data_IF_312067195630
#
_entry.id   IF_312067195630
#
_cell.length_a   1.000
_cell.length_b   1.000
_cell.length_c   1.000
_cell.angle_alpha   90.00
_cell.angle_beta   90.00
_cell.angle_gamma   90.00
#
_symmetry.space_group_name_H-M   'P 1'
#
loop_
_entity.id
_entity.type
_entity.pdbx_description
1 polymer ?
#
# COMPACT_ATOMS: atom_id res chain seq x y z
N UNK A 1 -3.04 18.68 17.33
CA UNK A 1 -3.08 18.51 15.73
C UNK A 1 -4.36 17.54 16.17
N UNK A 2 -4.94 17.60 15.06
CA UNK A 2 -6.09 16.79 14.69
C UNK A 2 -5.72 15.32 13.90
N UNK A 3 -6.33 14.26 14.24
CA UNK A 3 -6.53 13.13 13.87
C UNK A 3 -7.89 11.87 13.80
N UNK A 4 -7.18 10.85 13.44
CA UNK A 4 -8.45 9.68 13.77
C UNK A 4 -7.91 8.94 14.01
N UNK A 5 -8.67 8.48 15.19
CA UNK A 5 -8.18 6.94 15.53
C UNK A 5 -9.45 5.90 15.75
N UNK A 6 -9.55 4.53 15.23
CA UNK A 6 -10.05 3.15 15.45
C UNK A 6 -9.75 2.30 16.56
N UNK A 7 -10.68 1.97 17.01
CA UNK A 7 -10.86 1.29 18.04
C UNK A 7 -11.82 0.18 17.75
N UNK A 8 -11.63 -1.11 18.75
CA UNK A 8 -12.55 -2.00 19.13
C UNK A 8 -14.00 -1.64 19.29
N UNK A 9 -14.80 -2.73 18.99
CA UNK A 9 -16.54 -2.49 19.15
C UNK A 9 -17.00 -1.96 20.86
N UNK A 10 -15.76 -2.05 21.63
CA UNK A 10 -15.93 -1.52 23.14
C UNK A 10 -15.45 -0.52 23.73
N UNK A 11 -14.45 0.00 22.56
CA UNK A 11 -13.48 1.53 22.70
C UNK A 11 -12.18 1.11 23.39
N UNK A 12 -12.41 -0.21 23.24
CA UNK A 12 -10.50 -1.14 23.83
C UNK A 12 -9.58 -0.42 22.52
N UNK A 13 -8.18 0.08 22.88
CA UNK A 13 -7.07 -0.51 21.67
C UNK A 13 -5.99 -0.93 22.76
N UNK A 14 -5.52 -1.96 22.32
CA UNK A 14 -5.09 -3.10 23.31
C UNK A 14 -5.50 -3.16 24.16
N UNK A 15 -4.50 -3.00 25.40
CA UNK A 15 -5.05 -2.96 26.96
C UNK A 15 -6.01 -2.30 27.32
N UNK A 16 -6.32 -1.16 26.89
CA UNK A 16 -6.84 0.38 27.08
C UNK A 16 -7.78 0.72 26.92
N UNK A 17 -8.64 0.95 27.88
CA UNK A 17 -10.12 1.63 27.61
C UNK A 17 -10.19 3.06 27.23
N UNK A 18 -10.84 3.21 26.37
CA UNK A 18 -11.12 4.99 25.77
C UNK A 18 -12.44 5.03 26.10
N UNK A 19 -12.54 6.57 26.77
CA UNK A 19 -14.06 7.39 26.23
C UNK A 19 -13.92 8.76 25.38
N UNK A 20 -14.89 9.05 24.99
CA UNK A 20 -14.94 10.15 24.35
C UNK A 20 -15.18 11.05 25.63
N UNK A 21 -14.74 12.29 25.05
CA UNK A 21 -14.55 13.63 25.89
C UNK A 21 -13.16 13.56 26.91
N UNK A 22 -12.65 12.48 26.99
CA UNK A 22 -11.58 12.25 27.89
C UNK A 22 -9.82 12.38 27.13
N UNK A 23 -9.05 12.48 27.83
CA UNK A 23 -7.21 12.80 27.38
C UNK A 23 -6.75 11.78 28.48
N UNK A 24 -6.04 11.37 27.50
CA UNK A 24 -5.24 10.23 27.98
C UNK A 24 -3.47 11.13 27.87
N UNK A 25 -2.75 10.21 29.35
CA UNK A 25 -0.96 11.06 28.70
C UNK A 25 -0.41 9.99 29.40
N UNK A 26 0.86 10.34 29.08
CA UNK A 26 1.96 9.57 29.68
C UNK A 26 3.16 10.22 29.28
N UNK A 27 3.71 10.28 30.32
CA UNK A 27 5.15 10.78 30.81
C UNK A 27 6.30 10.20 29.73
N UNK A 28 6.33 9.37 28.91
CA UNK A 28 7.51 8.35 28.30
C UNK A 28 7.15 9.14 26.87
N UNK A 29 8.43 9.68 26.16
CA UNK A 29 8.35 10.10 24.64
C UNK A 29 7.75 9.18 23.90
N UNK A 30 7.28 9.41 22.66
CA UNK A 30 6.55 8.58 22.18
C UNK A 30 7.18 7.96 20.62
N UNK A 31 7.27 6.86 20.53
CA UNK A 31 8.04 5.89 19.50
C UNK A 31 6.74 5.74 18.43
N UNK A 32 6.96 5.92 17.30
CA UNK A 32 5.91 5.34 16.13
C UNK A 32 6.12 3.85 15.87
N UNK A 33 4.70 2.93 15.46
CA UNK A 33 4.95 1.75 15.79
C UNK A 33 5.56 1.37 17.67
N UNK A 34 6.06 1.61 18.37
CA UNK A 34 6.39 1.02 19.44
C UNK A 34 5.34 1.29 20.87
N UNK A 35 5.55 2.71 20.93
CA UNK A 35 5.02 3.26 22.40
C UNK A 35 4.15 4.70 22.05
N UNK A 36 3.39 5.05 22.85
CA UNK A 36 2.43 6.59 22.45
C UNK A 36 1.10 5.85 22.36
N UNK A 37 0.27 6.67 22.10
CA UNK A 37 -1.22 6.35 21.43
C UNK A 37 -1.20 6.67 19.80
N UNK A 38 -0.98 5.83 19.12
CA UNK A 38 -1.31 5.76 17.52
C UNK A 38 -2.53 6.80 17.15
N UNK A 39 -2.35 7.63 16.31
CA UNK A 39 -4.08 7.59 15.03
C UNK A 39 -3.50 7.99 13.89
N UNK A 40 -4.03 7.94 12.77
CA UNK A 40 -3.65 8.64 11.40
C UNK A 40 -4.15 10.03 11.37
N UNK A 41 -3.63 10.61 10.56
CA UNK A 41 -3.79 11.69 9.79
C UNK A 41 -5.05 11.90 8.74
N UNK A 42 -5.11 11.05 8.03
CA UNK A 42 -5.97 10.01 6.95
C UNK A 42 -7.37 9.34 7.58
N UNK A 43 -8.52 9.10 7.63
CA UNK A 43 -9.42 8.58 8.50
C UNK A 43 -9.10 7.18 7.63
N UNK A 44 -9.19 6.83 6.65
CA UNK A 44 -8.95 5.77 5.76
C UNK A 44 -7.79 4.81 5.91
N UNK A 45 -6.64 5.98 6.51
CA UNK A 45 -5.51 4.87 6.85
C UNK A 45 -5.68 4.28 8.15
N UNK A 46 -5.96 4.60 8.80
CA UNK A 46 -6.49 3.92 10.37
C UNK A 46 -7.16 2.25 9.91
N UNK A 47 -7.97 2.23 8.79
CA UNK A 47 -8.01 0.81 7.90
C UNK A 47 -6.94 -0.27 7.62
N UNK A 48 -5.43 0.41 7.87
CA UNK A 48 -4.70 -0.27 7.54
C UNK A 48 -4.19 -1.59 8.78
N UNK A 49 -4.47 -0.72 10.07
CA UNK A 49 -4.20 -1.32 11.39
C UNK A 49 -5.38 -2.37 12.00
N UNK A 50 -6.84 -1.78 11.70
CA UNK A 50 -8.31 -2.29 11.82
C UNK A 50 -8.81 -2.86 10.82
N UNK A 51 -9.65 -3.83 10.82
CA UNK A 51 -10.69 -4.08 9.99
C UNK A 51 -11.97 -2.83 9.19
N UNK A 52 -12.05 -2.69 8.18
CA UNK A 52 -13.76 -1.52 7.76
C UNK A 52 -14.80 -2.21 7.66
N UNK A 53 -15.06 -2.53 9.60
CA UNK A 53 -16.32 -3.13 10.36
C UNK A 53 -16.87 -1.99 10.36
N UNK A 54 -18.20 -1.60 10.41
CA UNK A 54 -19.41 -0.61 11.38
C UNK A 54 -19.54 -1.48 12.55
N UNK A 55 -19.05 -2.24 13.09
CA UNK A 55 -19.09 -2.44 14.81
C UNK A 55 -17.89 -1.81 15.48
N UNK A 56 -16.61 -1.41 14.65
CA UNK A 56 -15.44 -0.38 15.48
C UNK A 56 -16.00 1.00 15.68
N UNK A 57 -15.52 1.38 16.73
CA UNK A 57 -15.41 2.90 16.97
C UNK A 57 -14.45 3.36 16.24
N UNK A 58 -14.85 4.83 15.44
CA UNK A 58 -14.16 5.17 15.10
C UNK A 58 -14.28 6.85 15.51
N UNK A 59 -13.22 7.87 16.05
CA UNK A 59 -12.88 8.80 16.77
C UNK A 59 -12.25 10.32 15.92
N UNK A 60 -12.80 11.22 15.92
CA UNK A 60 -12.09 12.65 16.00
C UNK A 60 -10.89 12.33 17.07
N UNK A 61 -9.60 12.66 17.14
CA UNK A 61 -9.11 12.52 18.04
C UNK A 61 -8.13 14.39 17.95
N UNK A 62 -7.92 14.78 19.46
CA UNK A 62 -6.77 15.57 19.52
C UNK A 62 -5.20 15.39 20.12
N UNK A 63 -4.21 15.27 19.24
CA UNK A 63 -3.03 14.77 20.10
C UNK A 63 -2.27 16.43 20.10
N UNK A 64 -1.55 16.74 21.56
CA UNK A 64 -1.61 18.17 22.30
C UNK A 64 -0.29 17.89 22.91
N UNK A 65 0.20 17.05 23.07
CA UNK A 65 1.56 16.08 23.37
C UNK A 65 3.25 16.04 22.50
N UNK A 66 3.84 15.61 22.87
CA UNK A 66 4.75 15.20 21.60
C UNK A 66 3.88 14.32 20.55
N UNK A 67 5.09 14.42 19.31
CA UNK A 67 4.45 13.93 17.96
C UNK A 67 5.41 13.23 16.92
N UNK A 68 5.22 11.80 17.35
CA UNK A 68 6.07 10.82 16.64
C UNK A 68 5.47 10.09 14.90
N UNK A 69 6.00 10.56 14.07
CA UNK A 69 5.42 10.22 12.68
C UNK A 69 6.34 9.31 11.94
N UNK A 70 5.80 8.35 11.34
CA UNK A 70 5.94 7.64 10.79
C UNK A 70 6.38 8.36 8.89
N UNK A 71 7.75 8.62 8.45
CA UNK A 71 7.98 8.84 7.18
C UNK A 71 7.04 8.12 5.86
N UNK A 72 6.75 9.44 5.23
CA UNK A 72 5.66 8.78 4.27
C UNK A 72 4.40 8.52 4.36
N UNK A 73 3.98 8.38 5.83
CA UNK A 73 2.57 7.73 6.40
C UNK A 73 1.59 8.79 7.09
N UNK A 74 0.64 8.44 6.90
CA UNK A 74 -0.30 9.25 8.15
C UNK A 74 -0.37 8.82 9.51
N UNK A 75 0.21 7.58 9.52
CA UNK A 75 0.75 7.33 10.84
C UNK A 75 1.33 7.93 12.17
N UNK A 76 1.07 8.31 13.01
CA UNK A 76 1.18 9.17 14.28
C UNK A 76 1.41 8.22 15.77
N UNK A 77 1.78 9.05 16.11
CA UNK A 77 1.32 8.37 17.46
C UNK A 77 2.29 9.89 18.38
N UNK A 78 1.48 9.91 19.78
CA UNK A 78 1.45 10.64 20.28
C UNK A 78 1.75 10.15 22.26
N UNK A 79 2.59 10.87 22.88
CA UNK A 79 2.19 10.64 24.59
C UNK A 79 0.82 11.37 25.07
N UNK A 80 0.08 12.54 24.81
CA UNK A 80 -0.97 12.99 24.95
C UNK A 80 -1.99 13.14 23.93
N UNK A 81 -2.87 12.47 24.14
CA UNK A 81 -4.43 12.64 23.12
C UNK A 81 -5.74 12.61 23.81
N UNK A 82 -6.21 13.58 23.26
CA UNK A 82 -8.12 13.59 23.51
C UNK A 82 -8.85 12.97 22.41
N UNK A 83 -10.22 12.21 23.31
CA UNK A 83 -10.65 11.40 22.29
C UNK A 83 -12.11 12.83 21.96
N UNK A 84 -11.89 12.99 21.40
CA UNK A 84 -12.95 14.59 20.87
C UNK A 84 -14.03 14.32 20.61
N UNK A 85 -14.58 13.04 19.51
CA UNK A 85 -15.97 13.01 19.62
C UNK A 85 -15.82 11.42 18.83
N UNK A 86 -17.09 10.76 19.13
CA UNK A 86 -17.37 9.72 17.78
C UNK A 86 -17.62 9.72 16.42
N UNK A 87 -16.99 9.35 15.41
CA UNK A 87 -17.53 9.69 14.19
C UNK A 87 -18.63 8.61 13.21
N UNK A 88 -20.28 9.04 13.66
CA UNK A 88 -20.78 8.02 12.87
C UNK A 88 -20.13 7.58 11.18
N UNK A 89 -20.69 5.82 10.97
CA UNK A 89 -20.50 5.29 10.30
C UNK A 89 -20.62 6.81 8.51
N UNK A 90 -21.76 7.33 9.12
CA UNK A 90 -22.59 7.63 7.45
C UNK A 90 -20.93 9.14 7.20
N UNK A 91 -20.95 9.75 8.34
CA UNK A 91 -19.48 10.26 8.04
C UNK A 91 -18.32 9.38 8.03
N UNK A 92 -18.01 8.62 8.94
CA UNK A 92 -16.84 7.62 7.97
C UNK A 92 -16.94 7.40 6.24
N UNK A 93 -17.48 6.90 6.64
CA UNK A 93 -18.10 6.77 4.64
C UNK A 93 -17.23 7.76 3.99
N UNK A 94 -18.18 9.13 4.34
CA UNK A 94 -17.32 10.36 3.45
C UNK A 94 -15.91 10.25 3.71
N UNK A 95 -15.22 10.64 5.04
CA UNK A 95 -14.15 10.92 4.89
C UNK A 95 -12.88 10.03 4.68
N UNK A 96 -13.19 8.70 4.50
CA UNK A 96 -12.57 7.48 4.27
C UNK A 96 -12.55 7.80 2.36
N UNK A 97 -13.69 8.64 1.68
CA UNK A 97 -13.28 8.53 -0.11
C UNK A 97 -13.29 9.91 -0.37
N UNK A 98 -12.71 9.90 -1.32
CA UNK A 98 -12.43 10.93 -2.27
C UNK A 98 -13.43 11.28 -3.25
N UNK A 99 -14.32 12.11 -3.12
CA UNK A 99 -15.76 12.17 -4.06
C UNK A 99 -16.78 11.57 -3.54
N UNK A 100 -18.47 11.64 -3.77
CA UNK A 100 -19.40 11.84 -3.91
C UNK A 100 -20.12 10.02 -3.87
N UNK A 101 -21.42 9.98 -2.94
CA UNK A 101 -21.66 9.14 -3.11
C UNK A 101 -20.79 7.57 -3.27
N UNK A 102 -19.72 7.51 -2.53
CA UNK A 102 -19.05 6.13 -2.56
C UNK A 102 -19.19 5.44 -1.39
N UNK A 103 -19.71 4.00 -1.43
CA UNK A 103 -19.99 3.06 -0.45
C UNK A 103 -18.37 2.27 -0.53
N UNK A 104 -18.11 2.16 0.64
CA UNK A 104 -16.21 1.19 1.20
C UNK A 104 -15.52 2.32 1.32
N UNK A 105 -14.31 1.57 1.18
CA UNK A 105 -12.83 2.39 1.35
C UNK A 105 -11.85 2.79 0.31
N UNK A 106 -11.84 3.70 0.28
CA UNK A 106 -10.70 4.73 0.02
C UNK A 106 -11.04 4.47 -1.82
N UNK A 107 -11.82 4.86 -2.17
CA UNK A 107 -12.42 5.26 -3.39
C UNK A 107 -11.91 6.54 -3.63
N UNK A 108 -11.47 6.46 -5.19
CA UNK A 108 -11.83 8.26 -5.57
C UNK A 108 -12.52 8.30 -6.85
N UNK A 109 -13.00 9.64 -7.04
CA UNK A 109 -14.25 9.64 -7.94
C UNK A 109 -15.46 9.55 -7.13
N UNK A 110 -16.75 9.13 -8.05
CA UNK A 110 -17.76 9.14 -7.53
C UNK A 110 -18.75 8.13 -7.56
N UNK A 111 -19.57 7.90 -6.84
CA UNK A 111 -20.73 6.82 -7.36
C UNK A 111 -20.14 5.12 -6.84
N UNK A 112 -18.49 5.20 -6.36
CA UNK A 112 -17.93 3.93 -6.22
C UNK A 112 -18.66 2.89 -5.19
N UNK A 113 -19.03 1.54 -5.90
CA UNK A 113 -19.55 0.40 -4.52
C UNK A 113 -18.20 -0.59 -4.26
N UNK A 114 -17.74 -0.46 -3.06
CA UNK A 114 -16.21 -1.73 -2.87
C UNK A 114 -15.53 -0.49 -2.49
N UNK A 115 -14.39 -1.00 -2.36
CA UNK A 115 -12.52 -0.32 -2.27
C UNK A 115 -11.77 0.08 -3.48
N UNK A 116 -10.86 0.60 -2.84
CA UNK A 116 -10.02 1.41 -4.00
C UNK A 116 -10.23 1.42 -5.44
N UNK A 117 -10.99 1.97 -5.70
CA UNK A 117 -11.27 1.94 -6.92
C UNK A 117 -11.55 3.56 -7.34
N UNK A 118 -11.14 4.14 -8.59
CA UNK A 118 -10.62 5.03 -8.78
C UNK A 118 -11.52 5.50 -10.34
N UNK A 119 -11.95 6.45 -10.22
CA UNK A 119 -13.19 7.32 -11.12
C UNK A 119 -14.48 6.93 -10.92
N UNK A 120 -15.54 6.45 -11.74
CA UNK A 120 -16.62 7.04 -11.45
C UNK A 120 -17.51 5.60 -12.17
N UNK A 121 -18.67 5.26 -11.16
CA UNK A 121 -19.92 4.47 -11.09
C UNK A 121 -19.32 2.86 -10.85
N UNK A 122 -18.00 2.23 -10.62
CA UNK A 122 -17.26 1.08 -10.62
C UNK A 122 -18.18 0.22 -9.39
N UNK A 123 -17.92 -0.99 -9.63
CA UNK A 123 -18.94 -1.78 -8.56
C UNK A 123 -17.78 -3.15 -8.42
N UNK A 124 -17.38 -3.11 -7.41
CA UNK A 124 -15.96 -4.43 -6.98
C UNK A 124 -15.08 -3.25 -6.03
N UNK A 125 -13.59 -3.98 -6.79
CA UNK A 125 -12.65 -3.47 -5.83
C UNK A 125 -11.63 -3.25 -6.64
N UNK A 126 -11.01 -2.52 -6.90
CA UNK A 126 -9.63 -2.19 -7.58
C UNK A 126 -9.98 -1.73 -8.82
N UNK A 127 -10.96 -1.21 -9.27
CA UNK A 127 -11.42 -1.07 -10.62
C UNK A 127 -10.65 0.73 -10.84
N UNK A 128 -10.45 1.12 -12.07
CA UNK A 128 -9.83 1.86 -12.57
C UNK A 128 -10.43 2.50 -13.80
N UNK A 129 -11.15 3.47 -14.15
CA UNK A 129 -12.12 4.24 -15.12
C UNK A 129 -13.56 4.03 -14.72
N UNK A 130 -14.76 3.65 -15.23
CA UNK A 130 -15.95 3.94 -15.62
C UNK A 130 -16.71 2.51 -15.43
N UNK A 131 -17.60 2.54 -14.88
CA UNK A 131 -18.80 1.86 -14.92
C UNK A 131 -18.27 0.46 -14.89
N UNK A 132 -17.51 -0.52 -14.47
CA UNK A 132 -16.90 -1.75 -14.16
C UNK A 132 -17.76 -2.25 -13.18
N UNK A 133 -18.09 -3.79 -13.17
CA UNK A 133 -18.46 -4.46 -12.24
C UNK A 133 -17.61 -5.73 -12.37
N UNK A 134 -17.32 -6.06 -11.26
CA UNK A 134 -15.80 -6.96 -11.27
C UNK A 134 -14.83 -6.56 -10.50
N UNK A 135 -13.61 -6.59 -9.98
CA UNK A 135 -12.30 -6.75 -9.36
C UNK A 135 -11.04 -6.23 -10.20
N UNK A 136 -10.48 -5.49 -10.58
CA UNK A 136 -8.82 -5.59 -11.27
C UNK A 136 -9.13 -4.83 -12.21
N UNK A 137 -10.36 -3.82 -12.97
CA UNK A 137 -10.39 -4.06 -14.35
C UNK A 137 -9.71 -2.74 -14.73
N UNK A 138 -9.37 -2.48 -15.43
CA UNK A 138 -8.75 -0.46 -16.22
C UNK A 138 -9.79 -0.75 -17.79
N UNK A 139 -10.31 0.27 -17.45
CA UNK A 139 -10.99 1.02 -18.59
C UNK A 139 -12.35 1.05 -18.81
N UNK A 140 -13.33 1.05 -19.04
CA UNK A 140 -14.36 1.54 -19.18
C UNK A 140 -15.94 0.45 -19.48
N UNK A 141 -16.88 -0.10 -18.62
CA UNK A 141 -18.03 -0.98 -19.27
C UNK A 141 -17.36 -2.68 -19.23
N UNK A 142 -16.28 -2.75 -18.35
CA UNK A 142 -16.28 -4.45 -18.33
C UNK A 142 -17.11 -4.62 -17.34
N UNK A 143 -17.46 -6.22 -17.33
CA UNK A 143 -18.61 -7.16 -16.61
C UNK A 143 -18.10 -8.56 -16.18
N UNK A 144 -16.46 -8.21 -15.97
CA UNK A 144 -15.46 -9.62 -15.57
C UNK A 144 -14.72 -9.05 -14.44
N UNK A 145 -13.70 -9.84 -13.73
CA UNK A 145 -12.64 -9.28 -13.13
C UNK A 145 -11.37 -9.51 -14.43
N UNK A 146 -10.19 -8.73 -13.67
CA UNK A 146 -8.90 -8.58 -14.44
C UNK A 146 -9.10 -8.40 -16.27
N UNK A 147 -9.62 -7.43 -16.19
CA UNK A 147 -10.09 -6.91 -17.93
C UNK A 147 -9.35 -5.35 -17.80
N UNK A 148 -8.48 -5.83 -18.75
CA UNK A 148 -7.65 -4.63 -19.59
C UNK A 148 -8.73 -3.97 -21.06
N UNK A 149 -9.56 -2.81 -20.94
CA UNK A 149 -10.23 -2.44 -21.94
C UNK A 149 -11.42 -1.76 -21.76
N UNK A 150 -12.83 -2.05 -22.59
CA UNK A 150 -13.91 -1.69 -23.23
C UNK A 150 -14.93 -2.48 -23.22
N UNK A 151 -16.13 -2.77 -22.58
CA UNK A 151 -17.11 -3.32 -23.29
C UNK A 151 -17.14 -5.28 -22.78
N UNK A 152 -16.25 -5.77 -22.10
CA UNK A 152 -15.90 -6.79 -21.69
C UNK A 152 -16.88 -7.51 -21.05
N UNK A 153 -17.05 -8.66 -21.55
CA UNK A 153 -17.97 -9.92 -20.50
C UNK A 153 -17.53 -11.29 -20.56
N UNK A 154 -16.30 -11.59 -20.80
CA UNK A 154 -15.67 -12.73 -21.10
C UNK A 154 -14.44 -12.41 -20.53
N UNK A 155 -13.59 -13.67 -19.92
CA UNK A 155 -12.16 -13.82 -19.22
C UNK A 155 -11.49 -13.40 -20.28
N UNK A 156 -10.51 -12.34 -20.43
CA UNK A 156 -9.04 -12.02 -21.47
C UNK A 156 -8.02 -13.24 -21.11
N UNK A 157 -7.98 -13.21 -22.13
CA UNK A 157 -6.30 -13.87 -22.38
C UNK A 157 -4.88 -12.63 -22.23
N UNK A 158 -3.66 -13.14 -21.57
CA UNK A 158 -2.88 -12.69 -21.35
C UNK A 158 -1.62 -12.58 -22.41
N UNK A 159 -1.29 -11.18 -22.43
CA UNK A 159 0.09 -11.27 -23.58
C UNK A 159 1.22 -11.47 -21.98
N UNK A 160 2.40 -12.49 -22.47
CA UNK A 160 3.05 -13.27 -21.94
C UNK A 160 4.31 -13.39 -22.99
N UNK A 161 5.41 -11.96 -22.00
CA UNK A 161 6.73 -12.17 -23.18
C UNK A 161 6.17 -11.62 -24.70
N UNK A 162 5.85 -10.38 -24.61
CA UNK A 162 4.87 -9.68 -26.05
C UNK A 162 4.64 -10.66 -26.79
N UNK A 163 3.66 -11.99 -26.32
CA UNK A 163 3.28 -12.99 -27.50
C UNK A 163 1.55 -13.22 -26.86
N UNK A 164 0.42 -13.44 -26.92
CA UNK A 164 -0.74 -13.70 -26.34
C UNK A 164 -0.61 -15.41 -26.00
N UNK A 165 -0.67 -15.75 -24.75
CA UNK A 165 -1.00 -16.56 -24.32
C UNK A 165 -2.28 -17.29 -23.55
N UNK A 166 -2.47 -18.74 -23.52
CA UNK A 166 -3.90 -19.09 -22.93
C UNK A 166 -4.08 -19.07 -21.33
N UNK A 167 -2.98 -18.06 -20.47
CA UNK A 167 -3.16 -17.70 -19.70
C UNK A 167 -4.08 -16.18 -19.38
N UNK A 168 -5.17 -16.32 -18.15
CA UNK A 168 -5.66 -15.59 -17.69
C UNK A 168 -4.79 -14.60 -16.96
N UNK A 169 -5.18 -13.11 -16.57
CA UNK A 169 -4.30 -12.49 -15.66
C UNK A 169 -4.26 -13.04 -14.13
N UNK A 170 -5.37 -13.75 -14.07
CA UNK A 170 -6.06 -14.73 -12.81
C UNK A 170 -4.88 -16.16 -12.76
N UNK A 171 -4.65 -16.63 -13.64
CA UNK A 171 -3.95 -17.59 -13.92
C UNK A 171 -2.27 -17.46 -13.49
N UNK A 172 -2.09 -16.02 -13.83
CA UNK A 172 -0.69 -15.26 -13.09
C UNK A 172 -0.33 -14.93 -11.81
N UNK A 173 -1.40 -14.93 -10.93
CA UNK A 173 -1.73 -14.35 -9.68
C UNK A 173 -1.80 -15.19 -9.24
N UNK A 174 -2.04 -16.56 -9.58
CA UNK A 174 -2.36 -17.93 -8.84
C UNK A 174 -1.32 -18.90 -9.20
N UNK A 175 -0.09 -18.52 -9.76
CA UNK A 175 0.78 -19.55 -10.24
C UNK A 175 2.07 -19.16 -9.32
N UNK A 176 2.82 -20.48 -9.36
CA UNK A 176 4.54 -20.38 -8.10
C UNK A 176 5.19 -19.67 -9.11
N UNK A 177 5.66 -19.76 -10.32
CA UNK A 177 6.39 -18.59 -10.87
C UNK A 177 5.86 -17.26 -10.16
N UNK A 178 4.74 -16.64 -10.70
CA UNK A 178 4.76 -15.46 -9.75
C UNK A 178 5.09 -15.10 -8.41
N UNK A 179 5.00 -16.35 -7.39
CA UNK A 179 4.91 -16.17 -5.90
C UNK A 179 6.74 -16.32 -5.56
N UNK A 180 7.19 -17.08 -6.55
CA UNK A 180 8.72 -17.06 -6.66
C UNK A 180 9.54 -15.26 -6.83
N UNK A 181 8.95 -15.11 -8.53
CA UNK A 181 9.13 -13.81 -8.60
C UNK A 181 9.07 -12.82 -7.94
N UNK A 182 8.03 -12.58 -7.18
CA UNK A 182 7.72 -11.62 -6.44
C UNK A 182 8.95 -11.43 -4.87
N UNK A 183 9.82 -12.82 -4.84
CA UNK A 183 10.71 -12.66 -3.56
C UNK A 183 12.43 -12.29 -4.15
N UNK A 184 12.31 -12.03 -5.44
CA UNK A 184 13.40 -10.64 -6.45
C UNK A 184 13.55 -9.93 -5.43
N UNK A 185 14.78 -9.97 -4.74
CA UNK A 185 15.83 -8.51 -3.96
C UNK A 185 14.88 -7.26 -4.80
N UNK A 186 14.07 -6.12 -4.18
CA UNK A 186 14.00 -5.23 -4.63
C UNK A 186 15.55 -4.01 -3.94
N UNK A 187 15.83 -3.28 -5.29
CA UNK A 187 16.11 -1.92 -5.15
C UNK A 187 16.42 -0.99 -3.82
N UNK A 188 17.47 -1.47 -2.62
CA UNK A 188 17.48 -0.81 -2.13
C UNK A 188 17.90 0.63 -2.12
N UNK A 189 16.84 1.09 -1.50
CA UNK A 189 17.47 2.72 -1.36
C UNK A 189 18.02 2.86 0.33
N UNK A 190 18.91 3.17 0.69
CA UNK A 190 19.48 3.85 1.50
C UNK A 190 19.38 5.22 1.76
N UNK A 191 18.55 5.84 2.73
CA UNK A 191 19.03 7.35 3.41
C UNK A 191 20.47 7.25 3.67
N UNK A 192 21.67 8.26 3.19
CA UNK A 192 22.76 8.42 4.29
C UNK A 192 22.64 9.62 4.41
N UNK A 193 23.04 9.99 5.83
CA UNK A 193 22.99 10.98 6.85
C UNK A 193 24.91 11.90 6.16
N UNK A 194 24.27 13.24 6.34
CA UNK A 194 25.40 13.89 5.62
C UNK A 194 27.12 13.97 6.93
N UNK A 195 27.10 13.45 8.22
CA UNK A 195 27.58 12.92 9.14
C UNK A 195 28.38 11.45 9.04
N UNK A 196 27.44 10.66 7.91
CA UNK A 196 28.21 9.09 7.07
C UNK A 196 28.37 9.21 5.53
N UNK A 197 28.63 10.49 5.10
CA UNK A 197 28.77 10.67 4.11
C UNK A 197 30.28 10.42 3.59
N UNK A 198 31.24 9.71 2.87
CA UNK A 198 32.38 9.96 1.91
C UNK A 198 32.85 11.60 1.45
N UNK A 199 33.78 11.85 1.43
CA UNK A 199 33.72 13.63 1.11
C UNK A 199 33.52 13.68 -0.80
N UNK A 200 34.19 12.75 -1.52
CA UNK A 200 33.27 12.52 -2.44
C UNK A 200 31.69 12.60 -2.60
N UNK A 201 31.10 11.77 -1.63
CA UNK A 201 30.00 11.43 -1.74
C UNK A 201 29.34 12.86 -1.60
N UNK A 202 29.71 13.93 -0.39
CA UNK A 202 29.60 15.21 -0.18
C UNK A 202 29.83 16.04 -1.56
N UNK A 203 31.06 15.67 -2.80
CA UNK A 203 31.05 16.78 -3.84
C UNK A 203 30.09 16.38 -4.81
N UNK A 204 29.48 15.05 -5.18
CA UNK A 204 28.32 14.73 -5.88
C UNK A 204 27.12 15.20 -5.50
N UNK A 205 27.43 15.04 -4.19
CA UNK A 205 25.45 15.55 -3.87
C UNK A 205 25.51 16.51 -3.25
N UNK A 206 26.05 17.47 -3.53
CA UNK A 206 26.27 19.45 -3.09
C UNK A 206 25.27 19.64 -1.98
N UNK A 207 23.94 19.43 -2.99
CA UNK A 207 22.62 19.41 -1.83
C UNK A 207 22.39 18.94 -0.52
N UNK A 208 23.07 17.99 -0.21
CA UNK A 208 23.13 17.10 0.73
C UNK A 208 23.30 18.19 2.00
N UNK A 209 23.61 19.38 2.32
CA UNK A 209 24.22 20.10 3.11
C UNK A 209 23.10 21.00 3.80
N UNK A 210 21.37 20.83 2.41
CA UNK A 210 20.31 21.64 2.89
C UNK A 210 19.51 20.65 3.35
N UNK A 211 19.70 19.56 2.59
CA UNK A 211 19.08 17.95 3.00
C UNK A 211 19.04 17.49 4.14
N UNK A 212 20.33 17.19 4.56
CA UNK A 212 20.90 16.66 5.91
C UNK A 212 21.46 15.52 5.25
N UNK A 213 21.24 14.66 4.00
CA UNK A 213 21.77 13.53 3.63
C UNK A 213 21.33 13.55 2.13
N UNK A 214 21.52 12.43 1.68
CA UNK A 214 20.99 12.02 0.32
C UNK A 214 19.95 10.37 0.37
N UNK A 215 19.56 9.94 -0.81
CA UNK A 215 19.02 9.05 -0.66
C UNK A 215 20.02 8.17 -1.72
N UNK A 216 20.42 7.21 -0.96
CA UNK A 216 21.54 6.16 -2.18
C UNK A 216 21.32 5.29 -2.56
N UNK A 217 21.08 4.92 -3.80
CA UNK A 217 20.52 3.68 -4.38
C UNK A 217 21.48 2.53 -4.52
N UNK A 218 21.55 1.45 -3.72
CA UNK A 218 22.23 0.54 -3.74
C UNK A 218 22.40 -0.27 -4.70
N UNK A 219 23.35 -0.08 -5.61
CA UNK A 219 23.37 -1.39 -6.96
C UNK A 219 23.92 -2.48 -6.84
N UNK A 220 22.71 -3.02 -6.34
CA UNK A 220 22.26 -4.47 -6.15
C UNK A 220 22.42 -5.12 -7.08
N UNK A 221 22.11 -5.03 -8.61
CA UNK A 221 22.25 -5.40 -10.10
C UNK A 221 22.93 -7.20 -9.58
N UNK A 222 23.93 -7.01 -8.29
CA UNK A 222 24.86 -8.54 -8.44
C UNK A 222 23.43 -9.33 -7.50
N UNK A 223 22.81 -8.57 -6.31
CA UNK A 223 21.98 -9.55 -5.49
C UNK A 223 20.92 -10.19 -6.15
N UNK A 224 20.13 -9.61 -7.88
CA UNK A 224 18.73 -10.12 -8.64
C UNK A 224 19.36 -11.60 -9.12
N UNK A 225 20.86 -11.90 -9.49
CA UNK A 225 21.41 -12.61 -9.95
C UNK A 225 21.67 -13.28 -9.19
N UNK A 226 22.23 -13.49 -7.71
CA UNK A 226 22.74 -14.15 -6.77
C UNK A 226 21.43 -14.71 -6.46
N UNK A 227 20.74 -14.12 -6.13
CA UNK A 227 19.27 -14.79 -6.01
C UNK A 227 18.63 -16.44 -6.57
N UNK A 228 18.87 -15.80 -7.94
CA UNK A 228 18.70 -16.84 -8.81
C UNK A 228 19.43 -18.26 -8.61
N UNK A 229 20.36 -17.30 -9.01
CA UNK A 229 22.27 -18.89 -8.72
C UNK A 229 21.61 -19.42 -7.46
N UNK A 230 21.57 -19.32 -6.55
CA UNK A 230 20.73 -20.19 -5.37
C UNK A 230 19.60 -20.62 -5.60
N UNK A 231 18.68 -20.50 -6.29
CA UNK A 231 17.64 -20.76 -6.40
C UNK A 231 17.29 -22.36 -6.34
N UNK A 232 16.52 -23.19 -5.81
CA UNK A 232 16.57 -24.14 -6.28
C UNK A 232 16.42 -24.74 -7.83
N UNK A 233 16.56 -25.70 -8.26
CA UNK A 233 16.65 -26.15 -9.60
C UNK A 233 15.34 -26.56 -9.95
N UNK A 234 14.26 -27.22 -9.39
CA UNK A 234 13.13 -26.90 -9.71
C UNK A 234 12.25 -26.08 -9.53
N UNK A 235 12.54 -24.90 -8.99
CA UNK A 235 11.64 -23.49 -8.70
C UNK A 235 12.33 -22.68 -9.85
N UNK A 236 14.00 -22.72 -10.44
CA UNK A 236 14.02 -22.40 -11.76
C UNK A 236 13.27 -22.92 -12.95
N UNK A 237 13.06 -24.12 -13.14
CA UNK A 237 12.06 -24.97 -14.06
C UNK A 237 10.97 -24.51 -14.12
N UNK A 238 10.15 -23.83 -12.58
CA UNK A 238 8.72 -23.38 -13.00
C UNK A 238 8.42 -22.36 -13.41
N UNK A 239 9.73 -21.61 -13.09
CA UNK A 239 9.72 -19.99 -13.95
C UNK A 239 10.36 -20.00 -15.04
N UNK A 240 11.12 -21.03 -15.74
CA UNK A 240 11.32 -21.11 -17.24
C UNK A 240 10.10 -22.25 -17.87
N UNK A 241 8.99 -22.46 -17.14
CA UNK A 241 8.34 -23.25 -17.97
C UNK A 241 6.77 -22.23 -18.02
N UNK A 242 7.03 -20.87 -17.78
CA UNK A 242 6.34 -19.74 -18.06
C UNK A 242 5.76 -20.28 -19.82
N UNK A 243 4.61 -19.56 -20.31
CA UNK A 243 3.93 -19.36 -21.34
C UNK A 243 5.16 -18.84 -21.98
N UNK A 244 5.40 -18.90 -23.30
CA UNK A 244 5.98 -18.08 -23.98
C UNK A 244 7.83 -17.20 -23.39
N UNK A 245 8.43 -18.18 -22.52
CA UNK A 245 9.24 -17.71 -22.09
C UNK A 245 10.75 -17.53 -22.92
N UNK A 246 11.03 -16.37 -22.98
CA UNK A 246 11.95 -15.86 -23.46
C UNK A 246 13.23 -14.79 -22.51
N UNK A 247 14.47 -15.37 -23.19
CA UNK A 247 15.40 -15.35 -22.04
C UNK A 247 15.71 -13.66 -22.07
N UNK A 248 15.99 -13.62 -23.20
CA UNK A 248 16.40 -12.04 -23.42
C UNK A 248 15.88 -11.11 -22.87
N UNK A 249 13.53 -11.40 -23.04
CA UNK A 249 12.88 -10.48 -22.36
C UNK A 249 13.39 -10.29 -21.01
N UNK A 250 13.44 -12.01 -20.84
CA UNK A 250 13.38 -11.95 -19.23
C UNK A 250 14.70 -11.39 -18.51
N UNK A 251 15.81 -11.15 -18.93
CA UNK A 251 16.74 -10.48 -18.57
C UNK A 251 16.65 -9.13 -18.76
N UNK A 252 15.94 -8.08 -19.65
CA UNK A 252 16.03 -7.23 -19.47
C UNK A 252 14.99 -6.68 -19.03
N UNK A 253 13.50 -7.44 -18.43
CA UNK A 253 12.49 -7.45 -17.23
C UNK A 253 13.07 -7.45 -16.27
N UNK A 254 13.95 -8.00 -15.74
CA UNK A 254 14.50 -8.37 -14.39
C UNK A 254 15.96 -8.31 -13.79
N UNK A 255 16.67 -8.45 -15.04
CA UNK A 255 18.00 -8.20 -14.94
C UNK A 255 18.92 -10.24 -14.13
N UNK A 256 18.32 -10.82 -14.77
CA UNK A 256 18.41 -12.24 -14.40
C UNK A 256 18.80 -12.86 -16.13
N UNK A 257 20.39 -13.19 -15.78
CA UNK A 257 20.88 -14.17 -16.97
C UNK A 257 20.23 -15.77 -16.81
N UNK A 258 20.08 -16.09 -17.60
CA UNK A 258 19.63 -17.93 -18.00
C UNK A 258 20.91 -18.14 -18.62
#
# INVERSE_FOLDING_TARGET
MKGYKVFNPDWSCREMQYKVGTSYEMDDKPVVCNRGFHFCIKASDCFKFYDFNSQNKVAEIEAYGDIDQEADSSKCCTNKIKIVREIPWDEVLRIVNEGRDCTGLANTGNRNTGNRNTGNWNTGNRNTGSRNAGDMNTGDWNKVSYSSGCFNTDKQKMIMFNKPCDWTLRDWFDCKAKRLLDQIPKKVVKWVQLSDMSDEEKIVHSTCKTTGGYLKILDESKCVQLWWNVLPEEDKQVILALPNFDADIFEECTGIRI
#
